data_IF_462505933827
#
_entry.id   IF_462505933827
#
_cell.length_a   1.000
_cell.length_b   1.000
_cell.length_c   1.000
_cell.angle_alpha   90.00
_cell.angle_beta   90.00
_cell.angle_gamma   90.00
#
_symmetry.space_group_name_H-M   'P 1'
#
loop_
_entity.id
_entity.type
_entity.pdbx_description
1 polymer ?
#
# COMPACT_ATOMS: atom_id res chain seq x y z
N UNK A 1 49.76 1.21 6.58
CA UNK A 1 50.23 1.91 5.01
C UNK A 1 49.19 1.63 4.10
N UNK A 2 48.39 2.75 3.60
CA UNK A 2 47.35 3.30 2.65
C UNK A 2 46.39 2.16 1.88
N UNK A 3 45.14 2.96 1.94
CA UNK A 3 44.29 3.84 1.37
C UNK A 3 44.26 4.28 -0.12
N UNK A 4 43.03 3.33 -0.63
CA UNK A 4 42.70 3.97 -1.45
C UNK A 4 41.09 3.49 -2.03
N UNK A 5 39.78 4.18 -1.47
CA UNK A 5 39.10 5.31 -2.18
C UNK A 5 38.74 4.95 -3.57
N UNK A 6 37.65 5.26 -3.91
CA UNK A 6 36.43 5.52 -4.91
C UNK A 6 36.06 5.14 -6.05
N UNK A 7 34.40 5.41 -6.53
CA UNK A 7 33.92 5.10 -7.58
C UNK A 7 32.58 5.32 -7.27
N UNK A 8 31.62 6.60 -6.92
CA UNK A 8 30.42 6.99 -7.28
C UNK A 8 30.22 6.70 -8.45
N UNK A 9 28.78 7.25 -9.42
CA UNK A 9 27.73 7.90 -8.57
C UNK A 9 26.31 7.88 -8.90
N UNK A 10 25.12 7.81 -8.38
CA UNK A 10 25.03 9.11 -8.26
C UNK A 10 22.82 9.25 -7.79
N UNK A 11 22.85 10.53 -7.20
CA UNK A 11 21.14 11.01 -7.13
C UNK A 11 20.11 10.05 -6.13
N UNK A 12 19.29 10.50 -5.10
CA UNK A 12 19.20 11.53 -5.34
C UNK A 12 18.87 12.32 -4.17
N UNK A 13 19.40 13.80 -3.42
CA UNK A 13 18.59 15.27 -2.64
C UNK A 13 18.04 14.69 -1.18
N UNK A 14 18.09 13.54 -0.40
CA UNK A 14 17.92 14.16 0.45
C UNK A 14 18.23 15.65 0.91
N UNK A 15 17.34 16.66 1.22
CA UNK A 15 17.24 18.05 0.39
C UNK A 15 17.43 18.61 2.11
N UNK A 16 18.59 18.67 2.45
CA UNK A 16 19.18 19.08 3.50
C UNK A 16 18.71 20.53 3.95
N UNK A 17 17.60 20.50 4.67
CA UNK A 17 16.98 22.02 5.48
C UNK A 17 18.27 21.44 6.58
N UNK A 18 19.60 22.03 6.17
CA UNK A 18 20.81 22.59 7.00
C UNK A 18 21.02 24.03 6.54
N UNK A 19 20.11 24.56 7.67
CA UNK A 19 20.72 25.31 8.06
C UNK A 19 20.96 25.68 9.37
N UNK A 20 22.51 25.70 9.29
CA UNK A 20 23.41 25.33 10.18
C UNK A 20 22.88 26.22 11.36
N UNK A 21 21.99 25.78 12.30
CA UNK A 21 22.41 26.48 13.76
C UNK A 21 22.62 25.28 14.75
N UNK A 22 24.19 25.56 15.21
CA UNK A 22 24.54 25.19 16.22
C UNK A 22 23.87 25.28 17.48
N UNK A 23 22.64 24.58 17.89
CA UNK A 23 22.06 24.79 19.03
C UNK A 23 22.12 23.28 19.87
N UNK A 24 22.29 23.81 20.98
CA UNK A 24 21.79 22.81 22.44
C UNK A 24 21.08 22.63 22.31
N UNK A 25 20.03 21.86 21.31
CA UNK A 25 18.68 21.33 21.78
C UNK A 25 18.57 20.17 21.80
N UNK A 26 17.62 19.77 22.78
CA UNK A 26 17.39 18.04 23.10
C UNK A 26 16.61 17.80 22.27
N UNK A 27 16.66 16.50 22.08
CA UNK A 27 16.01 15.96 20.09
C UNK A 27 14.51 15.87 20.92
N UNK A 28 14.13 15.58 22.12
CA UNK A 28 12.74 15.20 22.70
C UNK A 28 11.93 16.75 21.97
N UNK A 29 12.17 18.14 22.63
CA UNK A 29 12.08 19.04 22.18
C UNK A 29 11.92 20.17 20.71
N UNK A 30 12.59 18.95 19.83
CA UNK A 30 12.46 19.09 18.48
C UNK A 30 11.42 18.33 17.78
N UNK A 31 11.07 17.29 18.66
CA UNK A 31 10.31 16.81 17.79
C UNK A 31 8.72 16.70 18.32
N UNK A 32 8.45 17.18 19.64
CA UNK A 32 7.70 17.59 20.19
C UNK A 32 6.88 18.97 19.16
N UNK A 33 7.95 19.98 18.74
CA UNK A 33 7.87 21.21 18.34
C UNK A 33 7.37 20.66 16.85
N UNK A 34 8.17 19.55 15.96
CA UNK A 34 7.71 19.20 14.73
C UNK A 34 6.48 18.28 14.77
N UNK A 35 5.82 17.98 15.95
CA UNK A 35 4.66 17.02 15.61
C UNK A 35 3.49 17.85 15.88
N UNK A 36 3.95 19.27 16.95
CA UNK A 36 2.72 20.43 16.81
C UNK A 36 2.08 20.93 15.89
N UNK A 37 3.64 20.93 14.77
CA UNK A 37 3.45 22.02 13.81
C UNK A 37 2.77 21.03 12.32
N UNK A 38 3.35 19.57 12.30
CA UNK A 38 2.70 18.86 11.41
C UNK A 38 1.09 18.44 11.45
N UNK A 39 0.60 18.63 12.89
CA UNK A 39 -0.95 18.70 13.64
C UNK A 39 -1.67 20.04 12.64
N UNK A 40 -0.74 20.69 12.48
CA UNK A 40 -1.38 22.12 11.69
C UNK A 40 -1.48 22.11 10.64
N UNK A 41 -0.81 21.07 9.80
CA UNK A 41 -0.30 21.33 8.20
C UNK A 41 -1.14 19.91 7.58
N UNK A 42 -2.31 20.66 6.72
CA UNK A 42 -3.39 20.15 5.97
C UNK A 42 -2.62 18.62 5.16
N UNK A 43 -3.28 17.41 5.41
CA UNK A 43 -2.51 15.99 4.95
C UNK A 43 -2.34 16.62 3.58
N UNK A 44 -2.97 17.13 2.68
CA UNK A 44 -2.79 17.12 1.36
C UNK A 44 -0.80 17.75 1.08
N UNK A 45 -0.61 18.58 2.06
CA UNK A 45 0.37 19.67 1.89
C UNK A 45 1.51 18.43 2.14
N UNK A 46 1.54 17.88 3.60
CA UNK A 46 2.22 16.47 3.84
C UNK A 46 2.33 15.87 2.98
N UNK A 47 1.17 14.62 2.12
CA UNK A 47 1.61 14.14 1.05
C UNK A 47 2.09 14.55 0.06
N UNK A 48 2.02 15.31 -0.41
CA UNK A 48 3.10 16.38 -1.59
C UNK A 48 4.69 16.43 -1.15
N UNK A 49 4.94 16.48 0.34
CA UNK A 49 6.23 16.16 0.68
C UNK A 49 6.59 14.40 1.03
N UNK A 50 5.62 13.91 1.29
CA UNK A 50 5.84 12.30 1.73
C UNK A 50 5.86 11.50 0.76
N UNK A 51 5.69 12.35 -1.00
CA UNK A 51 6.11 11.14 -2.01
C UNK A 51 5.55 10.55 -2.61
N UNK A 52 4.22 9.91 -1.64
CA UNK A 52 4.02 8.86 -2.18
C UNK A 52 4.03 8.08 -3.59
N UNK A 53 5.05 7.23 -4.22
CA UNK A 53 4.39 7.21 -6.01
C UNK A 53 3.66 5.61 -5.58
N UNK A 54 3.26 5.09 -4.51
CA UNK A 54 2.71 3.83 -4.68
C UNK A 54 1.38 4.04 -3.35
N UNK A 55 0.59 3.46 -3.73
CA UNK A 55 -0.73 3.14 -2.93
C UNK A 55 -0.88 1.88 -2.83
N UNK A 56 -1.10 1.79 -1.67
CA UNK A 56 -1.60 -0.38 -1.17
C UNK A 56 -3.33 -0.23 -0.94
N UNK A 57 -3.98 -0.82 -1.83
CA UNK A 57 -5.47 -1.11 -1.32
C UNK A 57 -5.50 -2.66 -1.56
N UNK A 58 -6.13 -2.91 0.18
CA UNK A 58 -6.51 -4.30 0.28
C UNK A 58 -7.64 -4.50 1.04
N UNK A 59 -8.16 -5.62 0.53
CA UNK A 59 -9.59 -6.33 0.97
C UNK A 59 -9.32 -7.62 1.54
N UNK A 60 -10.31 -7.65 2.28
CA UNK A 60 -10.60 -9.26 2.82
C UNK A 60 -11.76 -10.16 1.46
N UNK A 61 -12.59 -10.09 1.82
CA UNK A 61 -13.83 -10.25 1.12
C UNK A 61 -14.98 -9.22 0.43
N UNK A 62 -15.24 -9.88 -0.71
CA UNK A 62 -16.19 -8.66 -0.93
C UNK A 62 -17.87 -9.15 -1.66
N UNK A 63 -19.04 -9.17 -0.95
CA UNK A 63 -20.31 -10.05 -1.12
C UNK A 63 -21.67 -9.22 -0.45
N UNK A 64 -22.30 -9.36 -1.13
CA UNK A 64 -23.92 -9.12 -0.33
C UNK A 64 -24.54 -9.43 0.02
N UNK A 65 -24.06 -10.78 0.78
CA UNK A 65 -24.72 -11.55 2.13
C UNK A 65 -23.99 -11.19 2.90
N UNK A 66 -24.60 -11.07 4.15
CA UNK A 66 -24.20 -11.19 5.69
C UNK A 66 -22.95 -12.85 5.54
N UNK A 67 -22.14 -12.78 6.39
CA UNK A 67 -21.10 -13.40 6.82
C UNK A 67 -20.64 -13.89 7.98
N UNK A 68 -21.39 -14.50 9.16
CA UNK A 68 -21.27 -15.06 10.45
C UNK A 68 -19.75 -14.74 10.22
N UNK A 69 -19.04 -15.58 10.42
CA UNK A 69 -17.53 -15.68 10.58
C UNK A 69 -16.98 -14.40 10.39
N UNK A 70 -17.55 -13.60 9.28
CA UNK A 70 -16.21 -12.25 8.78
C UNK A 70 -17.12 -10.93 9.21
N UNK A 71 -18.47 -11.05 9.36
CA UNK A 71 -19.04 -9.56 9.73
C UNK A 71 -18.77 -8.67 11.01
N UNK A 72 -17.84 -9.68 12.09
CA UNK A 72 -17.23 -9.12 13.20
C UNK A 72 -16.24 -8.60 12.97
N UNK A 73 -15.52 -9.30 12.30
CA UNK A 73 -14.33 -9.23 12.21
C UNK A 73 -13.50 -7.99 10.99
N UNK A 74 -14.15 -8.06 9.68
CA UNK A 74 -13.94 -7.09 8.40
C UNK A 74 -15.42 -6.10 8.66
N UNK A 75 -15.26 -4.72 8.08
CA UNK A 75 -16.25 -4.17 7.06
C UNK A 75 -15.69 -5.04 6.07
N UNK A 76 -16.95 -5.07 5.06
CA UNK A 76 -16.60 -5.52 3.27
C UNK A 76 -17.76 -4.67 2.44
N UNK A 77 -17.48 -4.57 1.07
CA UNK A 77 -18.45 -4.04 0.17
C UNK A 77 -19.03 -5.26 -0.23
N UNK A 78 -20.66 -4.82 -0.90
CA UNK A 78 -21.00 -5.39 -2.16
C UNK A 78 -20.50 -5.59 -2.97
N UNK A 79 -20.74 -6.32 -4.30
CA UNK A 79 -19.65 -6.46 -5.66
C UNK A 79 -20.13 -4.96 -6.45
N UNK A 80 -21.24 -3.97 -6.23
CA UNK A 80 -21.42 -2.93 -6.57
C UNK A 80 -20.62 -1.87 -6.35
N UNK A 81 -20.68 -2.02 -4.79
CA UNK A 81 -19.70 -0.65 -4.45
C UNK A 81 -18.05 -1.30 -4.49
N UNK A 82 -17.81 -2.76 -4.41
CA UNK A 82 -16.68 -2.95 -4.69
C UNK A 82 -16.06 -2.79 -6.65
N UNK A 83 -17.04 -3.02 -7.38
CA UNK A 83 -17.13 -2.24 -9.24
C UNK A 83 -16.53 -0.73 -9.37
N UNK A 84 -17.74 0.06 -8.35
CA UNK A 84 -17.33 1.34 -8.25
C UNK A 84 -15.77 1.91 -7.88
N UNK A 85 -15.23 0.70 -7.08
CA UNK A 85 -13.44 1.38 -6.57
C UNK A 85 -12.73 0.92 -7.57
N UNK A 86 -13.25 -0.51 -8.31
CA UNK A 86 -12.26 -0.85 -9.89
C UNK A 86 -12.43 0.55 -11.02
N UNK A 87 -13.58 1.23 -11.01
CA UNK A 87 -13.26 1.88 -11.83
C UNK A 87 -12.93 3.23 -11.38
N UNK A 88 -13.15 3.55 -10.40
CA UNK A 88 -12.68 4.69 -10.17
C UNK A 88 -10.65 4.76 -9.80
N UNK A 89 -10.07 3.38 -9.41
CA UNK A 89 -8.74 3.72 -9.09
C UNK A 89 -8.23 3.14 -10.38
N UNK A 90 -8.96 2.28 -11.29
CA UNK A 90 -8.57 2.76 -12.72
C UNK A 90 -8.23 4.04 -13.76
N UNK A 91 -9.37 5.04 -13.37
CA UNK A 91 -9.43 6.64 -13.81
C UNK A 91 -8.39 7.11 -13.10
N UNK A 92 -7.44 6.70 -12.11
CA UNK A 92 -6.67 7.85 -11.08
C UNK A 92 -5.71 7.38 -11.07
N UNK A 93 -5.61 5.90 -10.89
CA UNK A 93 -4.25 5.27 -10.63
C UNK A 93 -3.38 4.46 -12.08
N UNK A 94 -2.37 4.24 -11.73
CA UNK A 94 -1.19 3.35 -12.73
C UNK A 94 -1.62 1.92 -11.37
N UNK A 95 -2.34 1.07 -11.99
CA UNK A 95 -2.96 -0.34 -11.31
C UNK A 95 -1.85 -0.79 -12.18
N UNK A 96 -0.94 -1.73 -11.38
CA UNK A 96 0.38 -2.70 -11.46
C UNK A 96 0.24 -4.25 -10.66
N UNK A 97 0.68 -5.20 -11.22
CA UNK A 97 0.21 -6.57 -10.35
C UNK A 97 1.65 -6.42 -9.55
N UNK A 98 1.81 -7.56 -8.70
CA UNK A 98 2.84 -7.27 -7.89
C UNK A 98 4.55 -8.10 -8.51
N UNK A 99 4.18 -8.60 -9.61
CA UNK A 99 5.14 -8.87 -10.35
C UNK A 99 5.79 -7.57 -11.02
N UNK A 100 5.07 -6.79 -11.60
CA UNK A 100 5.11 -5.51 -11.84
C UNK A 100 6.36 -4.59 -11.31
N UNK A 101 5.59 -4.58 -10.14
CA UNK A 101 6.34 -3.66 -8.70
C UNK A 101 7.45 -4.26 -8.19
N UNK A 102 7.68 -5.72 -8.02
CA UNK A 102 8.57 -6.09 -7.83
C UNK A 102 9.58 -6.33 -8.67
N UNK A 103 9.03 -6.23 -10.11
CA UNK A 103 10.58 -5.67 -10.85
C UNK A 103 11.00 -4.23 -10.68
N UNK A 104 10.25 -2.99 -10.54
CA UNK A 104 10.44 -2.04 -10.80
C UNK A 104 11.56 -1.69 -9.48
N UNK A 105 11.26 -2.10 -8.06
CA UNK A 105 11.85 -2.14 -6.80
C UNK A 105 12.94 -2.77 -7.00
N UNK A 106 13.22 -3.54 -7.39
CA UNK A 106 14.19 -4.32 -8.05
C UNK A 106 15.40 -3.90 -8.77
N UNK A 107 14.88 -3.54 -9.85
CA UNK A 107 15.69 -2.77 -10.74
C UNK A 107 16.06 -1.13 -10.82
N UNK A 108 15.57 -0.89 -9.17
CA UNK A 108 15.99 0.52 -9.29
C UNK A 108 15.00 1.19 -9.97
N UNK A 109 14.27 1.00 -11.32
CA UNK A 109 13.40 1.72 -11.74
C UNK A 109 12.63 3.09 -11.58
N UNK A 110 12.45 2.79 -10.33
CA UNK A 110 11.45 3.79 -9.76
C UNK A 110 10.05 3.26 -9.75
N UNK A 111 9.13 4.08 -9.60
CA UNK A 111 7.49 3.86 -10.00
C UNK A 111 6.88 5.30 -10.26
N UNK A 112 6.15 4.82 -11.78
CA UNK A 112 5.58 6.13 -11.74
C UNK A 112 4.44 6.87 -11.31
N UNK A 113 4.10 7.87 -11.20
CA UNK A 113 3.40 8.65 -10.05
C UNK A 113 2.11 7.98 -10.29
N UNK A 114 1.59 8.29 -9.03
CA UNK A 114 0.05 7.13 -8.77
C UNK A 114 -0.15 5.99 -9.26
N UNK A 115 1.14 5.13 -9.13
CA UNK A 115 1.18 3.55 -8.91
C UNK A 115 0.32 3.31 -7.68
N UNK A 116 -0.66 2.41 -8.01
CA UNK A 116 -1.78 1.45 -7.09
C UNK A 116 -1.22 -0.30 -7.00
N UNK A 117 -1.86 -1.06 -6.01
CA UNK A 117 -1.74 -2.28 -6.16
C UNK A 117 -3.10 -2.63 -5.58
N UNK A 118 -3.71 -3.69 -5.80
CA UNK A 118 -5.04 -4.12 -5.33
C UNK A 118 -4.59 -5.75 -5.21
N UNK A 119 -4.67 -5.71 -3.24
CA UNK A 119 -4.65 -7.00 -2.87
C UNK A 119 -5.53 -7.58 -2.02
N UNK A 120 -5.79 -9.09 -2.02
CA UNK A 120 -6.88 -9.72 -1.05
C UNK A 120 -5.86 -10.59 -0.31
N UNK A 121 -6.66 -10.50 1.05
CA UNK A 121 -6.00 -11.43 2.09
C UNK A 121 -6.39 -12.32 2.98
N UNK A 122 -5.97 -13.39 3.44
CA UNK A 122 -6.99 -14.47 4.12
C UNK A 122 -7.10 -15.69 2.92
N UNK A 123 -7.85 -15.27 1.91
CA UNK A 123 -8.13 -16.53 0.51
C UNK A 123 -9.54 -16.66 0.42
N UNK A 124 -10.29 -15.95 1.05
CA UNK A 124 -11.65 -16.34 1.60
C UNK A 124 -12.57 -16.92 0.10
N UNK A 125 -13.72 -18.07 0.29
CA UNK A 125 -14.23 -18.23 -1.25
C UNK A 125 -14.93 -17.22 -2.34
N UNK A 126 -14.99 -15.94 -1.70
CA UNK A 126 -16.02 -14.92 -2.24
C UNK A 126 -14.75 -14.30 -3.24
N UNK A 127 -13.50 -14.58 -3.08
CA UNK A 127 -12.11 -13.80 -3.79
C UNK A 127 -12.85 -14.74 -5.20
N UNK A 128 -13.09 -15.91 -5.40
CA UNK A 128 -12.85 -16.53 -6.68
C UNK A 128 -14.58 -16.52 -7.12
N UNK A 129 -15.66 -16.50 -6.81
CA UNK A 129 -16.87 -16.70 -6.78
C UNK A 129 -17.48 -15.07 -7.57
N UNK A 130 -16.87 -13.99 -6.37
CA UNK A 130 -17.37 -12.71 -6.67
C UNK A 130 -16.23 -11.76 -7.12
N UNK A 131 -15.20 -11.35 -6.62
CA UNK A 131 -14.13 -10.52 -7.21
C UNK A 131 -13.30 -10.83 -8.03
N UNK A 132 -12.65 -12.47 -8.53
CA UNK A 132 -12.63 -12.77 -10.16
C UNK A 132 -13.30 -12.46 -11.20
N UNK A 133 -14.25 -12.41 -11.17
CA UNK A 133 -15.06 -11.67 -12.36
C UNK A 133 -14.85 -10.39 -12.68
N UNK A 134 -14.73 -9.82 -11.75
CA UNK A 134 -15.08 -8.53 -11.56
C UNK A 134 -13.49 -7.58 -12.17
N UNK A 135 -13.26 -8.12 -11.36
CA UNK A 135 -11.46 -7.63 -11.72
C UNK A 135 -11.15 -8.12 -12.98
N UNK A 136 -11.44 -9.58 -13.82
CA UNK A 136 -11.25 -9.85 -14.88
C UNK A 136 -12.31 -8.93 -16.02
N UNK A 137 -13.55 -9.02 -15.73
CA UNK A 137 -14.42 -7.82 -16.42
C UNK A 137 -13.73 -6.58 -16.96
N UNK A 138 -13.04 -5.74 -15.85
CA UNK A 138 -12.37 -4.84 -16.23
C UNK A 138 -10.87 -4.84 -16.21
N UNK A 139 -10.22 -5.93 -16.69
CA UNK A 139 -8.79 -5.98 -16.56
C UNK A 139 -8.03 -5.35 -15.71
N UNK A 140 -8.12 -5.63 -14.44
CA UNK A 140 -7.75 -5.38 -12.66
C UNK A 140 -6.66 -5.80 -12.51
N UNK A 141 -5.12 -5.68 -12.79
CA UNK A 141 -4.18 -6.35 -12.04
C UNK A 141 -4.61 -6.50 -10.46
N UNK A 142 -4.83 -7.85 -9.75
CA UNK A 142 -4.09 -7.72 -8.03
C UNK A 142 -3.53 -8.79 -7.53
N UNK A 143 -3.44 -8.94 -6.35
CA UNK A 143 -2.49 -10.18 -5.73
C UNK A 143 -3.03 -10.54 -4.71
N UNK A 144 -3.33 -12.01 -4.77
CA UNK A 144 -4.12 -12.87 -3.34
C UNK A 144 -2.81 -13.33 -2.58
N UNK A 145 -3.36 -13.05 -1.35
CA UNK A 145 -2.04 -13.62 -0.06
C UNK A 145 -3.30 -14.45 0.91
N UNK A 146 -3.06 -15.75 0.36
CA UNK A 146 -3.70 -16.96 0.81
C UNK A 146 -3.54 -17.57 1.65
N UNK A 147 -3.90 -17.82 3.05
CA UNK A 147 -3.44 -18.45 4.45
C UNK A 147 -4.15 -20.29 3.80
N UNK A 148 -2.57 -20.51 3.47
CA UNK A 148 -2.78 -21.82 2.70
C UNK A 148 -3.15 -22.83 3.92
N UNK A 149 -3.42 -22.98 4.99
CA UNK A 149 -3.42 -24.12 6.24
C UNK A 149 -5.13 -24.18 6.27
N UNK A 150 -5.70 -23.09 5.91
CA UNK A 150 -7.25 -23.10 5.69
C UNK A 150 -7.71 -23.49 4.31
N UNK A 151 -6.75 -23.55 3.68
CA UNK A 151 -7.97 -24.00 2.36
C UNK A 151 -8.38 -25.61 2.40
N UNK A 152 -9.26 -25.67 1.89
CA UNK A 152 -10.32 -26.86 1.99
C UNK A 152 -10.60 -26.95 3.80
N UNK A 153 -10.92 -26.08 4.48
CA UNK A 153 -10.89 -25.78 5.80
C UNK A 153 -10.08 -26.39 6.39
N UNK A 154 -9.25 -27.48 6.40
CA UNK A 154 -8.80 -28.26 6.77
C UNK A 154 -7.78 -27.78 8.40
N UNK A 155 -7.55 -26.49 8.74
CA UNK A 155 -6.76 -26.22 9.48
C UNK A 155 -7.97 -25.14 10.66
N UNK A 156 -9.43 -24.80 10.79
CA UNK A 156 -10.23 -24.57 11.13
C UNK A 156 -10.41 -25.24 12.29
N UNK A 157 -10.46 -24.71 13.66
CA UNK A 157 -10.87 -25.16 14.65
C UNK A 157 -12.12 -26.03 14.65
N UNK A 158 -11.98 -27.34 15.23
CA UNK A 158 -13.89 -27.96 15.18
C UNK A 158 -14.87 -27.56 15.98
N UNK A 159 -15.83 -27.19 15.31
CA UNK A 159 -16.85 -27.11 16.16
C UNK A 159 -17.29 -27.76 17.33
#
# INVERSE_FOLDING_TARGET
MKMHQRGKPGGFLAAAIMIGINTRMDKRSIRQSMRKLAEKVPPKFLMRLIGRDLVGVYYHVVSDDAIPHIMHLYDYKSPALFEQDLIYMKQHFNLIGYDALSERLSNRTGLDRKTAIITFDDGFSQCFSVVRPLLLKHQVPCTFFITTDYVDNRGMSPD
#
